data_IF_343249287176
#
_entry.id   IF_343249287176
#
_cell.length_a   1.000
_cell.length_b   1.000
_cell.length_c   1.000
_cell.angle_alpha   90.00
_cell.angle_beta   90.00
_cell.angle_gamma   90.00
#
_symmetry.space_group_name_H-M   'P 1'
#
loop_
_entity.id
_entity.type
_entity.pdbx_description
1 polymer ?
#
# COMPACT_ATOMS: atom_id res chain seq x y z
N UNK A 1 -53.12 -25.98 -30.75
CA UNK A 1 -52.00 -25.58 -30.76
C UNK A 1 -51.41 -24.13 -30.75
N UNK A 2 -52.27 -23.33 -30.23
CA UNK A 2 -52.06 -22.08 -29.49
C UNK A 2 -51.57 -21.72 -28.52
N UNK A 3 -52.40 -22.15 -27.62
CA UNK A 3 -51.60 -22.20 -26.16
C UNK A 3 -50.42 -22.03 -25.71
N UNK A 4 -49.29 -22.55 -26.63
CA UNK A 4 -47.88 -22.99 -26.41
C UNK A 4 -47.24 -21.87 -26.88
N UNK A 5 -47.64 -20.95 -28.11
CA UNK A 5 -47.03 -19.76 -28.50
C UNK A 5 -47.51 -18.30 -27.70
N UNK A 6 -48.81 -18.57 -26.42
CA UNK A 6 -49.25 -17.17 -26.10
C UNK A 6 -48.18 -17.81 -24.63
N UNK A 7 -48.05 -18.42 -24.50
CA UNK A 7 -46.52 -19.16 -22.95
C UNK A 7 -45.67 -18.37 -23.29
N UNK A 8 -45.17 -19.09 -24.65
CA UNK A 8 -43.84 -18.66 -25.27
C UNK A 8 -43.60 -16.80 -25.20
N UNK A 9 -44.85 -15.97 -25.96
CA UNK A 9 -44.98 -14.80 -25.59
C UNK A 9 -44.94 -13.95 -24.65
N UNK A 10 -45.29 -14.60 -23.46
CA UNK A 10 -45.26 -13.87 -22.14
C UNK A 10 -43.98 -13.88 -21.62
N UNK A 11 -43.43 -15.31 -21.80
CA UNK A 11 -42.09 -15.67 -21.18
C UNK A 11 -40.90 -14.29 -21.94
N UNK A 12 -41.08 -14.09 -23.07
CA UNK A 12 -40.17 -13.25 -24.13
C UNK A 12 -40.34 -12.05 -23.37
N UNK A 13 -41.78 -11.30 -23.30
CA UNK A 13 -42.21 -9.99 -22.48
C UNK A 13 -41.56 -10.12 -21.71
N UNK A 14 -41.68 -10.85 -20.50
CA UNK A 14 -41.09 -11.00 -19.13
C UNK A 14 -39.32 -11.00 -19.33
N UNK A 15 -39.13 -11.33 -20.33
CA UNK A 15 -37.27 -11.44 -20.59
C UNK A 15 -37.03 -10.26 -21.07
N UNK A 16 -37.82 -9.26 -21.85
CA UNK A 16 -37.49 -8.09 -22.21
C UNK A 16 -38.06 -7.01 -21.18
N UNK A 17 -38.78 -7.18 -20.00
CA UNK A 17 -39.20 -6.28 -19.16
C UNK A 17 -38.02 -6.61 -17.87
N UNK A 18 -37.23 -7.42 -17.88
CA UNK A 18 -36.10 -7.82 -16.86
C UNK A 18 -34.61 -6.90 -17.95
N UNK A 19 -34.89 -6.79 -18.71
CA UNK A 19 -33.67 -6.79 -19.87
C UNK A 19 -33.96 -5.34 -19.95
N UNK A 20 -35.32 -4.92 -19.58
CA UNK A 20 -35.14 -3.07 -20.08
C UNK A 20 -34.68 -2.62 -18.07
N UNK A 21 -35.27 -3.43 -17.38
CA UNK A 21 -34.64 -2.98 -15.46
C UNK A 21 -33.17 -3.24 -15.78
N UNK A 22 -32.64 -4.47 -16.54
CA UNK A 22 -31.08 -4.22 -16.17
C UNK A 22 -30.60 -3.57 -17.19
N UNK A 23 -30.95 -2.68 -18.31
CA UNK A 23 -30.35 -1.39 -18.76
C UNK A 23 -30.20 -0.27 -18.07
N UNK A 24 -31.76 0.04 -17.08
CA UNK A 24 -31.99 0.90 -16.32
C UNK A 24 -31.02 0.99 -15.43
N UNK A 25 -30.49 0.00 -14.74
CA UNK A 25 -29.28 -0.39 -13.90
C UNK A 25 -27.72 -0.18 -14.46
N UNK A 26 -27.74 -0.11 -15.38
CA UNK A 26 -26.53 0.09 -16.37
C UNK A 26 -26.13 -1.60 -16.75
N UNK A 27 -26.33 -2.01 -16.81
CA UNK A 27 -26.68 -3.03 -17.37
C UNK A 27 -27.17 -3.79 -19.10
N UNK A 28 -26.44 -3.16 -19.53
CA UNK A 28 -26.56 -2.43 -21.13
C UNK A 28 -26.75 -3.84 -22.19
N UNK A 29 -26.17 -4.35 -21.70
CA UNK A 29 -25.87 -5.93 -22.55
C UNK A 29 -26.52 -6.60 -22.00
N UNK A 30 -27.27 -6.96 -21.38
CA UNK A 30 -28.14 -8.24 -20.77
C UNK A 30 -29.39 -7.50 -21.29
N UNK A 31 -29.67 -6.06 -21.18
CA UNK A 31 -31.14 -5.42 -22.71
C UNK A 31 -30.89 -5.71 -23.75
N UNK A 32 -29.40 -5.68 -24.47
CA UNK A 32 -29.58 -5.75 -25.82
C UNK A 32 -29.26 -7.47 -26.23
N UNK A 33 -28.68 -8.37 -25.25
CA UNK A 33 -29.29 -9.45 -25.41
C UNK A 33 -30.60 -10.03 -25.48
N UNK A 34 -31.34 -9.85 -24.59
CA UNK A 34 -32.45 -10.15 -24.68
C UNK A 34 -33.89 -9.36 -25.81
N UNK A 35 -33.03 -8.11 -26.29
CA UNK A 35 -33.72 -7.50 -27.78
C UNK A 35 -33.22 -8.50 -28.76
N UNK A 36 -32.09 -8.30 -28.82
CA UNK A 36 -31.41 -9.29 -30.05
C UNK A 36 -31.52 -10.86 -30.12
N UNK A 37 -32.74 -11.47 -29.13
CA UNK A 37 -32.32 -12.79 -29.36
C UNK A 37 -34.02 -13.47 -29.94
N UNK A 38 -33.79 -14.06 -30.78
CA UNK A 38 -35.38 -14.24 -31.53
C UNK A 38 -36.10 -15.35 -30.62
N UNK A 39 -35.17 -15.88 -30.00
CA UNK A 39 -36.43 -16.99 -28.92
C UNK A 39 -36.20 -17.15 -27.51
N UNK A 40 -36.93 -17.74 -26.65
CA UNK A 40 -36.55 -17.76 -25.07
C UNK A 40 -35.59 -18.38 -24.80
N UNK A 41 -35.22 -19.24 -25.75
CA UNK A 41 -33.83 -20.08 -24.83
C UNK A 41 -32.65 -19.65 -25.20
N UNK A 42 -32.36 -18.96 -26.32
CA UNK A 42 -31.76 -18.15 -26.64
C UNK A 42 -31.13 -17.20 -25.82
N UNK A 43 -32.16 -15.99 -25.34
CA UNK A 43 -32.06 -15.48 -24.80
C UNK A 43 -31.87 -16.03 -23.19
N UNK A 44 -32.37 -16.88 -22.95
CA UNK A 44 -31.95 -17.63 -21.40
C UNK A 44 -30.70 -17.98 -21.23
N UNK A 45 -29.86 -18.60 -22.30
CA UNK A 45 -28.94 -18.84 -22.70
C UNK A 45 -27.79 -17.60 -22.50
N UNK A 46 -27.84 -16.39 -22.73
CA UNK A 46 -27.67 -15.42 -22.97
C UNK A 46 -26.98 -14.52 -21.67
N UNK A 47 -28.39 -14.88 -20.87
CA UNK A 47 -28.92 -14.32 -19.60
C UNK A 47 -27.99 -14.97 -18.55
N UNK A 48 -28.03 -16.37 -18.39
CA UNK A 48 -27.07 -17.21 -17.91
C UNK A 48 -25.98 -17.29 -17.85
N UNK A 49 -24.81 -16.69 -19.26
CA UNK A 49 -23.89 -16.78 -19.49
C UNK A 49 -23.31 -15.42 -18.66
N UNK A 50 -24.19 -14.53 -18.83
CA UNK A 50 -24.18 -12.83 -18.59
C UNK A 50 -24.13 -12.92 -16.79
N UNK A 51 -24.93 -13.80 -16.28
CA UNK A 51 -25.16 -13.37 -14.75
C UNK A 51 -23.74 -14.71 -14.23
N UNK A 52 -23.18 -15.30 -15.25
CA UNK A 52 -21.99 -16.49 -14.50
C UNK A 52 -20.30 -15.50 -15.13
N UNK A 53 -20.79 -14.11 -15.68
CA UNK A 53 -19.63 -13.19 -16.46
C UNK A 53 -19.35 -12.39 -15.20
N UNK A 54 -20.48 -11.99 -14.67
CA UNK A 54 -20.19 -10.93 -13.70
C UNK A 54 -20.02 -11.44 -12.37
N UNK A 55 -20.75 -12.67 -12.17
CA UNK A 55 -20.44 -13.23 -10.73
C UNK A 55 -18.72 -13.36 -10.55
N UNK A 56 -18.45 -13.78 -11.60
CA UNK A 56 -16.96 -14.40 -11.86
C UNK A 56 -16.08 -13.24 -12.07
N UNK A 57 -16.93 -12.13 -12.34
CA UNK A 57 -15.65 -10.59 -12.15
C UNK A 57 -15.73 -10.08 -10.82
N UNK A 58 -16.86 -10.34 -10.15
CA UNK A 58 -17.00 -10.18 -8.95
C UNK A 58 -16.03 -10.92 -7.70
N UNK A 59 -15.73 -11.76 -8.42
CA UNK A 59 -14.83 -12.59 -7.52
C UNK A 59 -13.53 -12.25 -7.72
N UNK A 60 -13.42 -11.81 -9.24
CA UNK A 60 -11.94 -11.56 -9.89
C UNK A 60 -11.22 -10.27 -8.97
N UNK A 61 -12.15 -9.42 -9.02
CA UNK A 61 -12.17 -7.76 -8.26
C UNK A 61 -12.47 -8.05 -6.96
N UNK A 62 -12.78 -8.49 -6.18
CA UNK A 62 -12.90 -8.73 -4.83
C UNK A 62 -11.26 -9.69 -4.69
N UNK A 63 -10.77 -10.41 -4.78
CA UNK A 63 -9.81 -11.26 -4.95
C UNK A 63 -8.26 -10.44 -5.24
N UNK A 64 -8.65 -9.74 -6.13
CA UNK A 64 -7.47 -8.89 -6.33
C UNK A 64 -7.80 -7.37 -5.25
N UNK A 65 -8.61 -6.92 -5.04
CA UNK A 65 -8.93 -5.78 -3.79
C UNK A 65 -8.52 -6.97 -2.14
N UNK A 66 -8.78 -7.75 -2.35
CA UNK A 66 -8.03 -8.19 -1.19
C UNK A 66 -6.76 -8.50 -0.84
N UNK A 67 -5.97 -9.08 -2.36
CA UNK A 67 -4.48 -8.97 -2.58
C UNK A 67 -4.07 -7.57 -2.10
N UNK A 68 -4.20 -6.34 -3.06
CA UNK A 68 -3.94 -5.03 -2.54
C UNK A 68 -4.66 -4.63 -1.03
N UNK A 69 -5.36 -5.00 -0.40
CA UNK A 69 -5.06 -4.61 0.95
C UNK A 69 -4.21 -5.58 2.16
N UNK A 70 -4.25 -6.35 1.56
CA UNK A 70 -3.46 -7.44 2.33
C UNK A 70 -1.84 -6.98 2.51
N UNK A 71 -1.05 -6.52 1.21
CA UNK A 71 0.04 -6.42 1.27
C UNK A 71 0.27 -4.62 1.49
N UNK A 72 -1.12 -3.86 1.75
CA UNK A 72 -1.11 -2.70 2.19
C UNK A 72 -1.00 -2.50 4.25
N UNK A 73 -1.43 -3.54 4.99
CA UNK A 73 -1.18 -4.09 6.11
C UNK A 73 0.11 -4.84 6.48
N UNK A 74 0.63 -5.65 5.18
CA UNK A 74 2.06 -5.93 5.39
C UNK A 74 2.99 -4.69 5.42
N UNK A 75 2.77 -4.07 4.63
CA UNK A 75 3.77 -2.79 4.70
C UNK A 75 3.40 -1.56 5.71
N UNK A 76 2.12 -1.37 5.98
CA UNK A 76 1.98 -0.57 7.68
C UNK A 76 2.59 -1.40 8.93
N UNK A 77 2.53 -2.75 8.78
CA UNK A 77 3.51 -3.08 9.96
C UNK A 77 4.77 -3.08 9.85
N UNK A 78 5.52 -3.11 8.38
CA UNK A 78 6.80 -3.60 8.04
C UNK A 78 7.14 -1.99 8.77
N UNK A 79 6.47 -0.67 8.34
CA UNK A 79 6.69 0.42 8.41
C UNK A 79 7.00 1.14 9.88
N UNK A 80 5.89 0.39 10.58
CA UNK A 80 5.66 0.46 12.21
C UNK A 80 7.10 -0.14 12.87
N UNK A 81 7.39 -1.46 12.81
CA UNK A 81 8.46 -2.22 13.20
C UNK A 81 10.01 -1.15 12.70
N UNK A 82 10.08 -1.07 11.83
CA UNK A 82 11.10 -0.42 11.05
C UNK A 82 11.70 0.79 12.11
N UNK A 83 10.25 1.77 12.02
CA UNK A 83 10.35 2.87 12.61
C UNK A 83 10.66 2.41 14.02
N UNK A 84 10.12 1.60 15.30
CA UNK A 84 10.40 1.26 16.13
C UNK A 84 11.78 1.02 16.56
N UNK A 85 12.45 0.16 15.97
CA UNK A 85 13.44 -0.03 15.61
C UNK A 85 14.31 1.23 15.30
N UNK A 86 14.50 1.63 14.65
CA UNK A 86 14.89 3.10 14.84
C UNK A 86 15.08 4.24 15.41
N UNK A 87 13.87 4.14 16.41
CA UNK A 87 13.46 5.04 17.59
C UNK A 87 14.36 4.61 18.51
N UNK A 88 14.50 2.99 18.77
CA UNK A 88 15.48 2.42 19.76
C UNK A 88 17.03 2.27 19.72
N UNK A 89 17.58 2.52 18.65
CA UNK A 89 18.76 2.80 18.06
C UNK A 89 19.03 4.13 17.89
N UNK A 90 18.61 4.73 18.14
CA UNK A 90 18.51 6.53 18.06
C UNK A 90 18.23 6.69 19.40
N UNK A 91 17.58 6.03 20.49
CA UNK A 91 17.63 6.16 21.91
C UNK A 91 19.01 5.90 22.49
N UNK A 92 19.47 4.54 22.08
CA UNK A 92 20.83 4.08 22.67
C UNK A 92 21.94 4.92 22.27
N UNK A 93 21.76 5.37 20.88
CA UNK A 93 23.17 6.56 20.72
C UNK A 93 22.83 7.74 21.97
N UNK A 94 21.49 8.05 21.62
CA UNK A 94 21.51 9.49 22.30
C UNK A 94 22.08 9.50 24.16
N UNK A 95 21.63 7.78 24.43
CA UNK A 95 21.92 7.52 25.92
C UNK A 95 23.44 7.41 26.16
N UNK A 96 24.20 6.81 25.13
CA UNK A 96 25.47 7.06 24.27
C UNK A 96 26.39 8.22 24.56
N UNK A 97 25.48 8.98 24.01
CA UNK A 97 25.99 10.58 23.31
C UNK A 97 25.88 11.29 24.93
N UNK A 98 24.81 11.62 26.10
CA UNK A 98 24.69 11.84 27.14
C UNK A 98 25.97 11.52 28.61
N UNK A 99 26.23 9.90 28.13
CA UNK A 99 27.04 9.62 28.96
C UNK A 99 28.71 10.76 28.54
N UNK A 100 28.77 10.34 27.57
CA UNK A 100 30.05 11.01 27.28
C UNK A 100 30.16 12.22 27.27
N UNK A 101 28.77 13.25 27.24
CA UNK A 101 28.78 14.30 27.61
C UNK A 101 28.92 15.02 29.17
N UNK A 102 28.43 14.22 30.22
CA UNK A 102 28.57 14.02 31.54
C UNK A 102 30.20 13.89 31.96
N UNK A 103 30.49 13.07 31.11
CA UNK A 103 31.89 12.63 31.18
C UNK A 103 33.10 13.61 30.72
N UNK A 104 32.83 14.36 29.71
CA UNK A 104 33.51 15.81 29.14
C UNK A 104 32.98 16.82 30.44
N UNK A 105 32.06 16.82 31.03
CA UNK A 105 31.20 18.24 31.68
C UNK A 105 32.44 17.66 32.98
N UNK A 106 32.56 16.52 33.41
CA UNK A 106 33.21 16.33 34.26
C UNK A 106 35.10 16.42 34.39
N UNK A 107 35.49 16.16 32.87
CA UNK A 107 36.32 16.05 32.96
C UNK A 107 37.24 17.55 32.72
N UNK A 108 36.00 18.76 32.30
CA UNK A 108 36.03 20.18 31.82
C UNK A 108 36.06 20.89 33.61
N UNK A 109 35.16 20.52 34.60
CA UNK A 109 35.20 20.61 35.98
C UNK A 109 36.51 20.19 36.57
N UNK A 110 36.71 19.41 36.91
CA UNK A 110 38.19 19.23 37.62
C UNK A 110 39.35 19.60 36.74
N UNK A 111 39.30 20.33 35.21
CA UNK A 111 40.00 21.23 34.92
C UNK A 111 39.70 23.31 35.19
N UNK A 112 39.08 23.08 35.49
CA UNK A 112 38.41 24.41 35.82
C UNK A 112 38.50 24.76 37.24
N UNK A 113 38.57 24.02 37.91
CA UNK A 113 38.90 24.05 39.72
C UNK A 113 40.88 24.34 39.65
N UNK A 114 41.05 25.50 40.89
CA UNK A 114 42.60 25.33 40.40
C UNK A 114 42.55 24.44 41.47
N UNK A 115 43.46 22.71 41.04
CA UNK A 115 43.56 21.74 41.71
C UNK A 115 45.57 21.50 41.81
N UNK A 116 45.78 22.51 41.47
CA UNK A 116 47.14 22.34 41.52
C UNK A 116 47.67 20.99 40.40
N UNK A 117 46.81 20.89 39.52
CA UNK A 117 47.48 19.80 38.30
C UNK A 117 48.53 20.39 37.30
N UNK A 118 49.22 19.30 37.18
CA UNK A 118 50.46 20.09 36.51
C UNK A 118 49.77 19.78 35.17
N UNK A 119 50.48 20.72 34.09
CA UNK A 119 50.71 20.12 32.58
C UNK A 119 50.47 19.64 31.87
N UNK A 120 51.16 18.28 32.13
CA UNK A 120 50.96 17.16 31.83
C UNK A 120 49.49 16.20 31.99
N UNK A 121 49.20 16.70 33.21
CA UNK A 121 47.74 16.44 33.72
C UNK A 121 46.52 17.12 32.81
N UNK A 122 46.83 18.34 32.54
CA UNK A 122 45.77 19.38 32.20
C UNK A 122 45.77 18.87 30.41
N UNK A 123 46.81 18.67 29.90
CA UNK A 123 47.20 17.97 28.53
C UNK A 123 46.17 16.48 27.98
N UNK A 124 46.65 16.32 28.94
CA UNK A 124 45.93 14.84 28.70
C UNK A 124 44.72 14.92 29.08
N UNK A 125 43.97 15.68 29.81
CA UNK A 125 42.24 15.50 29.67
C UNK A 125 41.86 16.36 28.83
N UNK A 126 42.87 17.25 27.79
CA UNK A 126 42.38 18.14 26.56
C UNK A 126 42.29 17.26 25.53
N UNK A 127 43.09 16.05 25.66
CA UNK A 127 43.26 15.55 24.55
C UNK A 127 42.19 14.23 24.68
N UNK A 128 41.44 13.39 25.96
CA UNK A 128 40.65 13.05 26.12
C UNK A 128 39.27 14.00 25.57
N UNK A 129 39.08 15.03 26.12
CA UNK A 129 37.82 15.93 25.74
C UNK A 129 37.78 16.21 24.27
N UNK A 130 39.08 16.60 23.49
CA UNK A 130 39.06 16.64 22.21
C UNK A 130 38.50 15.25 21.49
N UNK A 131 39.29 13.65 21.82
CA UNK A 131 38.68 12.39 21.23
C UNK A 131 37.51 12.15 21.92
N UNK A 132 36.36 12.71 22.47
CA UNK A 132 35.42 12.45 23.13
C UNK A 132 34.38 13.29 22.12
N UNK A 133 35.34 14.55 21.74
CA UNK A 133 34.25 15.22 21.16
C UNK A 133 34.13 14.69 19.30
N UNK A 134 35.12 14.17 18.86
CA UNK A 134 35.05 13.68 17.42
C UNK A 134 34.47 12.45 17.20
N UNK A 135 34.50 11.83 18.69
CA UNK A 135 33.98 10.62 18.64
C UNK A 135 32.11 10.84 18.66
N UNK A 136 31.47 11.68 19.51
CA UNK A 136 30.49 12.31 19.31
C UNK A 136 29.70 12.41 18.00
N UNK A 137 30.69 13.63 17.37
CA UNK A 137 30.73 14.05 15.80
C UNK A 137 30.53 12.89 15.10
N UNK A 138 30.94 11.71 14.86
CA UNK A 138 31.23 10.62 14.17
C UNK A 138 29.90 10.02 14.22
N UNK A 139 29.64 9.69 15.52
CA UNK A 139 28.31 9.15 16.16
C UNK A 139 27.02 9.77 15.51
N UNK A 140 27.01 11.23 15.67
CA UNK A 140 25.66 11.83 15.02
C UNK A 140 25.96 11.65 13.36
N UNK A 141 27.23 12.09 12.84
CA UNK A 141 26.90 11.69 11.12
C UNK A 141 26.44 10.17 10.91
N UNK A 142 26.85 9.12 11.64
CA UNK A 142 26.38 7.99 11.62
C UNK A 142 25.12 7.62 11.74
N UNK A 143 24.24 8.44 12.97
CA UNK A 143 23.15 8.03 13.01
C UNK A 143 22.47 8.92 11.61
N UNK A 144 23.09 10.12 11.24
CA UNK A 144 21.84 10.96 9.96
C UNK A 144 21.79 10.60 9.06
N UNK A 145 22.99 9.45 8.23
CA UNK A 145 23.43 8.47 7.67
C UNK A 145 22.12 7.14 7.67
N UNK A 146 22.30 6.72 8.60
CA UNK A 146 21.06 6.00 9.26
C UNK A 146 20.03 6.03 8.95
N UNK A 147 19.26 7.32 9.64
CA UNK A 147 18.20 8.00 9.35
C UNK A 147 17.64 7.75 7.99
N UNK A 148 18.79 8.54 7.25
CA UNK A 148 18.30 8.69 5.60
C UNK A 148 18.14 7.67 4.67
N UNK A 149 19.32 6.56 5.12
CA UNK A 149 19.03 5.23 4.40
C UNK A 149 17.72 4.82 4.70
N UNK A 150 16.93 4.86 6.29
CA UNK A 150 15.77 4.18 6.66
C UNK A 150 14.20 4.61 5.77
N UNK A 151 14.59 5.83 5.67
CA UNK A 151 13.53 6.75 5.29
C UNK A 151 13.68 6.86 3.32
N UNK A 152 15.09 6.15 2.61
CA UNK A 152 14.75 6.20 1.29
C UNK A 152 14.54 4.89 1.34
N UNK A 153 14.76 3.73 1.98
CA UNK A 153 13.83 2.19 1.45
C UNK A 153 12.29 1.98 2.32
N UNK A 154 11.90 3.16 3.21
CA UNK A 154 10.93 3.24 3.15
C UNK A 154 10.17 3.74 1.73
N UNK A 155 10.36 4.82 1.37
CA UNK A 155 10.13 5.84 0.20
C UNK A 155 10.40 4.33 -0.86
N UNK A 156 10.93 3.84 -1.12
CA UNK A 156 11.08 2.89 -2.19
C UNK A 156 9.92 1.98 -2.03
N UNK A 157 9.46 1.39 -1.22
CA UNK A 157 8.18 0.31 -0.88
C UNK A 157 7.35 1.45 -0.85
N UNK A 158 7.11 2.12 0.00
CA UNK A 158 5.71 3.09 -0.31
C UNK A 158 5.87 3.63 -2.28
N UNK A 159 6.64 3.41 -2.57
CA UNK A 159 6.34 3.55 -4.16
C UNK A 159 5.89 2.12 -5.05
N UNK A 160 6.83 0.96 -4.63
CA UNK A 160 5.98 -0.46 -4.65
C UNK A 160 4.71 -0.97 -4.61
N UNK A 161 4.38 -0.47 -3.27
CA UNK A 161 2.66 -0.30 -3.20
C UNK A 161 1.85 0.44 -3.91
N UNK A 162 2.59 1.68 -4.12
CA UNK A 162 1.47 3.08 -5.28
C UNK A 162 1.60 2.04 -6.17
N UNK A 163 2.75 1.41 -7.20
CA UNK A 163 2.83 0.94 -8.29
C UNK A 163 1.78 0.06 -9.01
N UNK A 164 1.67 -1.28 -7.10
CA UNK A 164 1.23 -2.19 -7.54
C UNK A 164 -0.66 -2.29 -7.33
N UNK A 165 -1.17 -1.09 -6.45
CA UNK A 165 -2.38 -0.52 -6.56
C UNK A 165 -2.92 0.44 -8.13
N UNK A 166 -1.91 1.15 -8.29
CA UNK A 166 -2.04 1.23 -10.10
C UNK A 166 -2.23 0.37 -11.11
N UNK A 167 -1.70 -0.42 -11.13
CA UNK A 167 -1.71 -1.72 -11.80
C UNK A 167 -3.11 -2.17 -11.66
N UNK A 168 -3.36 -2.66 -10.51
CA UNK A 168 -4.44 -3.47 -9.95
C UNK A 168 -6.12 -2.73 -10.76
N UNK A 169 -5.65 -1.55 -10.46
CA UNK A 169 -6.19 -0.53 -10.95
C UNK A 169 -6.80 -0.14 -12.82
N UNK A 170 -5.44 -0.33 -12.75
CA UNK A 170 -5.31 -0.56 -14.42
C UNK A 170 -5.92 -2.20 -15.00
N UNK A 171 -6.02 -3.16 -14.49
CA UNK A 171 -6.39 -4.30 -14.67
C UNK A 171 -7.80 -4.09 -14.76
N UNK A 172 -8.34 -3.79 -13.24
CA UNK A 172 -9.88 -3.44 -13.61
C UNK A 172 -10.37 -2.71 -14.54
N UNK A 173 -10.12 -1.99 -14.53
CA UNK A 173 -10.01 -0.97 -15.65
C UNK A 173 -10.34 -1.10 -16.92
N UNK A 174 -9.35 -2.32 -17.25
CA UNK A 174 -9.50 -2.82 -18.82
C UNK A 174 -10.59 -4.01 -19.04
N UNK A 175 -10.39 -4.46 -17.62
CA UNK A 175 -11.63 -5.67 -17.53
C UNK A 175 -12.65 -5.14 -17.52
N UNK A 176 -13.42 -3.87 -17.32
CA UNK A 176 -14.39 -3.57 -17.24
C UNK A 176 -14.53 -2.53 -18.74
N UNK A 177 -13.32 -2.38 -19.35
CA UNK A 177 -13.27 -1.77 -20.75
C UNK A 177 -13.25 -2.61 -22.09
N UNK A 178 -13.09 -3.96 -21.78
CA UNK A 178 -13.11 -4.87 -22.67
C UNK A 178 -14.33 -5.73 -22.87
N UNK A 179 -15.39 -5.31 -21.40
CA UNK A 179 -16.75 -5.84 -21.38
C UNK A 179 -17.44 -4.81 -22.21
N UNK A 180 -17.09 -3.65 -21.93
CA UNK A 180 -18.38 -2.52 -23.13
C UNK A 180 -17.44 -2.28 -24.70
N UNK A 181 -16.47 -2.77 -25.24
CA UNK A 181 -15.74 -2.30 -26.03
C UNK A 181 -15.74 -3.84 -27.03
N UNK A 182 -16.55 -4.81 -27.02
CA UNK A 182 -16.59 -6.32 -27.42
C UNK A 182 -17.59 -6.17 -28.42
N UNK A 183 -18.30 -5.36 -28.71
CA UNK A 183 -19.09 -4.38 -29.71
C UNK A 183 -18.43 -3.41 -31.08
N UNK A 184 -17.51 -3.84 -31.77
CA UNK A 184 -17.01 -3.65 -32.87
C UNK A 184 -16.53 -4.78 -33.52
N UNK A 185 -17.70 -6.05 -34.33
CA UNK A 185 -17.04 -6.58 -35.96
C UNK A 185 -18.45 -7.08 -35.84
#
# INVERSE_FOLDING_TARGET
TCKTSVKEREKLEQYKQLAFSAAQNGNMDMANAAIRGDNVAQISKLIDKYQNIQRKHELDVERVSQQTEQLRQEFELAKIDRKAEQDRETIRVEKYLDGQIEAMKANANIMSFDNGLSDAEKSQAEERMENARLNIERSKLSLDAQKTSVEAQLKEKELAVKLKESDDKVKIAKTNKNRYDSKSK
#
